data_IF_352202096723
#
_entry.id   IF_352202096723
#
_cell.length_a   1.000
_cell.length_b   1.000
_cell.length_c   1.000
_cell.angle_alpha   90.00
_cell.angle_beta   90.00
_cell.angle_gamma   90.00
#
_symmetry.space_group_name_H-M   'P 1'
#
loop_
_entity.id
_entity.type
_entity.pdbx_description
1 polymer ?
#
# COMPACT_ATOMS: atom_id res chain seq x y z
N UNK A 1 -11.06 15.93 4.84
CA UNK A 1 -11.31 14.33 4.86
C UNK A 1 -12.93 14.62 3.90
N UNK A 2 -12.96 14.46 2.24
CA UNK A 2 -13.22 14.28 1.38
C UNK A 2 -14.47 13.04 1.40
N UNK A 3 -15.01 12.56 2.22
CA UNK A 3 -16.02 11.80 3.12
C UNK A 3 -17.05 11.39 1.46
N UNK A 4 -17.02 11.55 0.75
CA UNK A 4 -17.45 10.69 -0.80
C UNK A 4 -17.02 9.90 -0.98
N UNK A 5 -15.61 9.61 -1.50
CA UNK A 5 -15.14 8.44 -2.08
C UNK A 5 -15.04 7.02 -1.71
N UNK A 6 -15.03 7.10 0.18
CA UNK A 6 -15.07 6.25 0.94
C UNK A 6 -16.62 5.47 0.92
N UNK A 7 -17.22 6.49 1.34
CA UNK A 7 -18.94 5.87 1.17
C UNK A 7 -19.31 5.38 0.07
N UNK A 8 -18.52 5.81 -1.28
CA UNK A 8 -19.31 5.01 -2.94
C UNK A 8 -18.49 3.37 -2.45
N UNK A 9 -17.50 4.02 -2.04
CA UNK A 9 -16.52 2.67 -2.14
C UNK A 9 -17.06 1.42 -1.28
N UNK A 10 -17.57 1.92 0.36
CA UNK A 10 -18.65 1.05 1.09
C UNK A 10 -19.77 0.46 0.63
N UNK A 11 -20.31 0.74 -0.85
CA UNK A 11 -21.85 0.86 -1.30
C UNK A 11 -21.36 -0.58 -1.14
N UNK A 12 -22.49 -1.42 -0.99
CA UNK A 12 -22.51 -3.04 -1.04
C UNK A 12 -22.13 -3.95 0.38
N UNK A 13 -21.07 -3.26 0.98
CA UNK A 13 -20.94 -4.01 1.83
C UNK A 13 -21.94 -4.61 3.11
N UNK A 14 -21.96 -5.70 3.24
CA UNK A 14 -23.14 -6.44 4.06
C UNK A 14 -22.53 -6.49 5.80
N UNK A 15 -21.52 -6.18 5.91
CA UNK A 15 -20.06 -6.71 7.28
C UNK A 15 -20.82 -7.74 7.48
N UNK A 16 -20.50 -8.96 6.09
CA UNK A 16 -20.61 -10.53 6.93
C UNK A 16 -19.18 -10.69 7.47
N UNK A 17 -18.39 -10.40 7.43
CA UNK A 17 -17.41 -10.51 7.89
C UNK A 17 -16.15 -11.98 7.23
N UNK A 18 -16.84 -12.16 6.08
CA UNK A 18 -16.27 -12.97 5.72
C UNK A 18 -14.47 -12.71 5.01
N UNK A 19 -14.68 -11.80 5.08
CA UNK A 19 -13.16 -10.56 4.76
C UNK A 19 -12.11 -10.83 5.33
N UNK A 20 -12.61 -10.81 7.08
CA UNK A 20 -12.00 -11.00 8.03
C UNK A 20 -11.54 -12.51 8.36
N UNK A 21 -12.35 -13.63 8.17
CA UNK A 21 -11.67 -14.71 8.29
C UNK A 21 -10.65 -15.33 7.67
N UNK A 22 -10.49 -14.55 6.34
CA UNK A 22 -9.44 -15.08 5.55
C UNK A 22 -8.72 -14.26 5.71
N UNK A 23 -8.62 -13.15 6.54
CA UNK A 23 -7.49 -11.78 6.69
C UNK A 23 -5.95 -12.76 7.25
N UNK A 24 -5.22 -12.87 7.07
CA UNK A 24 -3.77 -13.27 7.54
C UNK A 24 -3.28 -12.19 8.81
N UNK A 25 -3.68 -11.05 8.23
CA UNK A 25 -3.09 -10.18 9.67
C UNK A 25 -4.32 -10.48 10.43
N UNK A 26 -5.63 -10.24 10.26
CA UNK A 26 -6.25 -10.76 11.56
C UNK A 26 -6.14 -12.03 12.34
N UNK A 27 -5.69 -12.92 11.60
CA UNK A 27 -5.22 -14.66 12.27
C UNK A 27 -4.26 -14.45 13.09
N UNK A 28 -2.90 -13.11 12.66
CA UNK A 28 -2.06 -13.00 13.23
C UNK A 28 -2.16 -12.25 15.27
N UNK A 29 -3.49 -11.80 14.98
CA UNK A 29 -4.11 -11.56 16.33
C UNK A 29 -3.76 -9.62 15.57
N UNK A 30 -3.79 -9.03 14.99
CA UNK A 30 -3.67 -7.82 14.56
C UNK A 30 -4.75 -7.27 13.65
N UNK A 31 -5.31 -5.70 13.67
CA UNK A 31 -6.24 -5.90 13.22
C UNK A 31 -5.76 -4.56 11.80
N UNK A 32 -6.34 -4.65 10.93
CA UNK A 32 -5.83 -4.34 9.38
C UNK A 32 -7.68 -3.36 8.90
N UNK A 33 -7.69 -3.45 7.68
CA UNK A 33 -8.82 -3.07 7.03
C UNK A 33 -9.70 -3.70 7.07
N UNK A 34 -10.23 -5.55 7.57
CA UNK A 34 -10.84 -6.32 7.89
C UNK A 34 -11.99 -5.70 9.19
N UNK A 35 -10.93 -5.18 9.87
CA UNK A 35 -11.53 -4.80 11.35
C UNK A 35 -12.55 -3.77 11.02
N UNK A 36 -12.06 -2.49 10.20
CA UNK A 36 -12.98 -2.13 9.81
C UNK A 36 -14.14 -1.72 9.20
N UNK A 37 -14.02 -2.56 8.25
CA UNK A 37 -15.30 -3.02 7.36
C UNK A 37 -16.08 -4.22 8.66
N UNK A 38 -15.92 -4.36 9.64
CA UNK A 38 -16.40 -5.11 10.83
C UNK A 38 -16.88 -4.23 11.58
N UNK A 39 -16.85 -2.92 11.61
CA UNK A 39 -17.46 -2.27 12.61
C UNK A 39 -16.53 -1.58 13.93
N UNK A 40 -15.05 -2.52 13.72
CA UNK A 40 -13.82 -1.85 14.77
C UNK A 40 -13.31 -0.64 14.58
N UNK A 41 -13.26 -0.21 15.98
CA UNK A 41 -12.25 1.46 15.84
C UNK A 41 -10.96 1.03 16.26
N UNK A 42 -10.30 0.14 16.65
CA UNK A 42 -8.79 -0.10 16.76
C UNK A 42 -8.28 -0.76 15.32
N UNK A 43 -7.99 -0.10 14.49
CA UNK A 43 -7.31 -1.08 13.38
C UNK A 43 -6.22 0.12 12.57
N UNK A 44 -5.17 -0.74 11.43
CA UNK A 44 -4.54 0.27 10.90
C UNK A 44 -4.50 -0.52 8.98
N UNK A 45 -4.60 0.59 8.40
CA UNK A 45 -4.88 0.06 7.26
C UNK A 45 -3.66 -0.71 6.59
N UNK A 46 -1.97 0.06 7.44
CA UNK A 46 -1.04 -0.03 6.66
C UNK A 46 -0.94 -1.51 7.27
N UNK A 47 -1.27 -1.80 8.40
CA UNK A 47 -1.02 -3.80 8.42
C UNK A 47 -1.46 -4.27 7.59
N UNK A 48 -2.22 -4.21 6.22
CA UNK A 48 -2.59 -4.75 5.04
C UNK A 48 -1.48 -5.53 4.28
N UNK A 49 -1.34 -6.19 4.06
CA UNK A 49 -0.52 -7.43 3.25
C UNK A 49 -0.52 -7.05 1.86
N UNK A 50 -1.81 -6.36 1.82
CA UNK A 50 -2.32 -6.55 -0.19
C UNK A 50 -2.43 -7.49 -0.71
N UNK A 51 -2.37 -8.68 -0.08
CA UNK A 51 -2.39 -10.11 -0.46
C UNK A 51 -4.04 -10.95 -1.26
N UNK A 52 -5.14 -9.93 -1.12
CA UNK A 52 -5.93 -9.98 -1.97
C UNK A 52 -7.36 -10.85 -1.84
N UNK A 53 -7.09 -11.71 -0.78
CA UNK A 53 -7.74 -12.78 -0.78
C UNK A 53 -9.01 -12.05 0.26
N UNK A 54 -9.14 -11.20 0.80
CA UNK A 54 -10.56 -10.62 1.07
C UNK A 54 -11.33 -10.38 0.17
N UNK A 55 -10.73 -9.73 -0.75
CA UNK A 55 -11.00 -9.03 -1.72
C UNK A 55 -11.86 -10.33 -2.74
N UNK A 56 -10.77 -11.76 -2.84
CA UNK A 56 -11.64 -12.67 -3.60
C UNK A 56 -12.69 -13.52 -2.98
N UNK A 57 -12.33 -13.45 -1.64
CA UNK A 57 -13.78 -13.83 -0.88
C UNK A 57 -14.83 -13.00 -0.55
N UNK A 58 -15.18 -11.55 -1.26
CA UNK A 58 -15.78 -10.60 -1.04
C UNK A 58 -17.22 -11.36 -1.59
N UNK A 59 -18.41 -11.90 -1.26
CA UNK A 59 -19.70 -12.15 -2.09
C UNK A 59 -20.18 -11.19 -2.80
N UNK A 60 -20.23 -9.67 -2.16
CA UNK A 60 -20.38 -8.46 -2.87
C UNK A 60 -19.61 -8.05 -3.62
N UNK A 61 -18.77 -8.44 -3.63
CA UNK A 61 -17.50 -7.69 -5.02
C UNK A 61 -16.94 -6.32 -4.91
N UNK A 62 -17.03 -6.11 -2.84
CA UNK A 62 -16.74 -4.69 -2.90
C UNK A 62 -15.01 -4.83 -2.47
N UNK A 63 -14.55 -3.57 -3.58
CA UNK A 63 -13.46 -3.27 -3.63
C UNK A 63 -12.39 -2.57 -2.13
N UNK A 64 -12.40 -3.72 -1.53
CA UNK A 64 -11.78 -3.82 -0.23
C UNK A 64 -10.24 -3.16 -0.30
N UNK A 65 -9.55 -3.56 -1.79
CA UNK A 65 -8.12 -2.97 -1.63
C UNK A 65 -8.21 -1.20 -2.44
N UNK A 66 -9.16 -0.95 -3.00
CA UNK A 66 -9.61 0.60 -3.08
C UNK A 66 -9.52 0.74 -1.78
N UNK A 67 -10.81 0.64 -0.86
CA UNK A 67 -10.57 1.22 0.60
C UNK A 67 -10.05 1.33 0.79
N UNK A 68 -8.78 0.43 1.43
CA UNK A 68 -7.33 0.31 1.98
C UNK A 68 -6.81 1.54 1.48
N UNK A 69 -6.70 1.79 0.24
CA UNK A 69 -5.77 2.80 -0.30
C UNK A 69 -6.36 3.75 0.07
N UNK A 70 -7.53 4.27 0.02
CA UNK A 70 -8.44 5.68 0.27
C UNK A 70 -8.46 5.91 1.78
N UNK A 71 -7.76 4.88 2.93
CA UNK A 71 -7.70 4.88 4.12
C UNK A 71 -6.21 5.54 4.17
N UNK A 72 -5.33 5.05 3.81
CA UNK A 72 -4.15 5.19 3.71
C UNK A 72 -3.54 6.40 3.52
N UNK A 73 -4.45 7.35 2.65
CA UNK A 73 -4.48 8.60 2.64
C UNK A 73 -4.14 9.49 3.89
N UNK A 74 -5.41 9.26 4.65
CA UNK A 74 -5.49 10.18 6.01
C UNK A 74 -4.42 9.30 7.24
N UNK A 75 -4.32 8.42 7.32
CA UNK A 75 -3.96 7.50 8.21
C UNK A 75 -2.32 8.39 7.78
N UNK A 76 -1.56 8.70 8.82
CA UNK A 76 -0.10 8.29 9.03
C UNK A 76 0.44 7.47 8.92
N UNK A 77 1.81 8.05 7.89
CA UNK A 77 2.58 6.05 7.50
C UNK A 77 3.67 6.23 8.17
N UNK A 78 3.69 5.07 8.56
CA UNK A 78 4.57 4.21 9.75
C UNK A 78 6.01 4.72 9.21
N UNK A 79 7.00 5.26 10.17
CA UNK A 79 8.37 5.76 9.96
C UNK A 79 8.92 4.75 8.52
N UNK A 80 9.15 3.30 8.97
CA UNK A 80 9.79 2.10 7.82
C UNK A 80 8.95 3.09 6.32
N UNK A 81 7.83 3.08 5.89
CA UNK A 81 7.34 3.43 4.92
C UNK A 81 7.63 5.28 4.21
N UNK A 82 7.40 5.87 5.22
CA UNK A 82 8.10 7.36 4.92
C UNK A 82 9.77 6.95 4.62
N UNK A 83 10.76 6.23 5.13
CA UNK A 83 11.93 6.41 4.83
C UNK A 83 11.86 5.39 3.61
N UNK A 84 11.57 4.31 2.89
CA UNK A 84 11.51 4.06 1.87
C UNK A 84 10.83 4.71 0.89
N UNK A 85 10.34 6.07 1.10
CA UNK A 85 9.40 6.50 0.06
C UNK A 85 10.90 7.81 -0.35
N UNK A 86 11.29 8.22 0.90
CA UNK A 86 12.75 9.09 0.64
C UNK A 86 13.29 8.75 -0.16
N UNK A 87 14.13 7.05 0.01
CA UNK A 87 14.65 6.16 -0.67
C UNK A 87 14.40 6.11 -2.42
N UNK A 88 13.23 5.84 -2.37
CA UNK A 88 13.05 6.07 -3.71
C UNK A 88 12.78 7.49 -4.80
N UNK A 89 12.46 8.36 -4.16
CA UNK A 89 12.53 9.74 -4.58
C UNK A 89 13.78 9.93 -4.72
N UNK A 90 15.03 9.56 -4.15
CA UNK A 90 16.78 9.99 -4.48
C UNK A 90 17.12 9.04 -5.51
N UNK A 91 16.67 7.77 -5.56
CA UNK A 91 17.43 6.72 -5.77
C UNK A 91 16.85 5.74 -6.86
N UNK A 92 15.17 6.29 -6.60
CA UNK A 92 14.52 4.80 -7.51
C UNK A 92 14.30 3.46 -7.00
N UNK A 93 14.61 3.40 -5.58
CA UNK A 93 14.68 2.20 -4.81
C UNK A 93 14.62 2.49 -3.43
N UNK A 94 13.30 1.58 -3.13
CA UNK A 94 12.24 1.55 -2.07
C UNK A 94 14.11 1.47 -0.84
N UNK A 95 14.88 0.76 -0.70
CA UNK A 95 15.73 0.20 0.17
C UNK A 95 16.73 1.27 -0.22
N UNK A 96 17.65 1.49 0.79
CA UNK A 96 18.85 2.32 0.48
C UNK A 96 20.28 1.39 -0.38
N UNK A 97 20.44 2.38 -1.33
CA UNK A 97 21.70 1.25 -2.25
C UNK A 97 22.82 1.88 -1.39
N UNK A 98 23.69 0.93 -1.17
CA UNK A 98 25.25 1.33 -0.79
C UNK A 98 26.43 0.67 -2.16
N UNK A 99 27.44 0.84 -1.67
CA UNK A 99 28.34 -0.33 -2.42
C UNK A 99 28.71 -1.07 -2.23
N UNK A 100 28.11 -1.59 -0.71
CA UNK A 100 28.38 -2.52 -0.37
C UNK A 100 27.36 -3.47 -0.81
N UNK A 101 26.13 -3.17 -1.17
CA UNK A 101 25.31 -3.98 -2.10
C UNK A 101 25.54 -4.43 -3.26
N UNK A 102 26.34 -3.39 -3.76
CA UNK A 102 26.85 -4.01 -5.03
C UNK A 102 28.29 -4.57 -5.49
N UNK A 103 29.12 -4.64 -4.02
CA UNK A 103 30.21 -5.50 -3.76
C UNK A 103 29.63 -7.01 -3.65
N UNK A 104 27.90 -6.86 -3.02
CA UNK A 104 27.58 -8.89 -2.45
C UNK A 104 26.98 -8.85 -3.84
N UNK A 105 26.48 -8.19 -4.88
CA UNK A 105 26.24 -8.78 -6.04
C UNK A 105 26.90 -9.02 -7.09
N UNK A 106 28.01 -8.31 -6.87
CA UNK A 106 29.61 -9.11 -7.73
C UNK A 106 29.80 -10.16 -7.17
N UNK A 107 29.99 -10.22 -5.81
CA UNK A 107 30.25 -11.78 -5.45
C UNK A 107 29.29 -12.89 -6.03
N UNK A 108 27.77 -12.44 -6.21
CA UNK A 108 27.24 -13.53 -6.58
C UNK A 108 26.88 -13.40 -7.73
N UNK A 109 28.03 -12.95 -9.11
CA UNK A 109 27.62 -12.53 -9.92
C UNK A 109 26.66 -11.99 -10.69
N UNK A 110 25.86 -10.92 -10.28
CA UNK A 110 24.98 -10.00 -10.43
C UNK A 110 25.61 -9.16 -10.81
N UNK A 111 25.17 -8.31 -11.51
CA UNK A 111 25.49 -7.21 -12.74
C UNK A 111 25.08 -6.02 -11.24
N UNK A 112 26.16 -5.02 -11.06
CA UNK A 112 25.78 -3.43 -10.19
C UNK A 112 24.28 -3.02 -10.64
N UNK A 113 23.47 -2.50 -9.81
CA UNK A 113 22.52 -1.73 -9.14
C UNK A 113 23.02 0.08 -9.66
N UNK A 114 22.34 0.44 -10.73
CA UNK A 114 23.02 2.14 -11.29
C UNK A 114 21.37 2.83 -10.30
N UNK A 115 21.78 3.64 -10.08
CA UNK A 115 20.85 4.49 -9.07
C UNK A 115 20.06 5.39 -10.43
N UNK A 116 18.49 5.27 -10.41
CA UNK A 116 18.05 5.94 -11.33
C UNK A 116 18.23 7.49 -10.96
N UNK A 117 18.48 8.58 -11.61
CA UNK A 117 18.05 9.70 -11.69
C UNK A 117 16.82 10.45 -10.87
N UNK A 118 17.42 11.02 -9.42
CA UNK A 118 15.81 11.74 -9.08
C UNK A 118 15.13 12.51 -9.99
N UNK A 119 15.54 12.87 -10.89
CA UNK A 119 14.93 14.10 -11.50
C UNK A 119 13.82 13.20 -12.74
N UNK A 120 14.13 11.93 -12.68
CA UNK A 120 13.24 10.96 -13.97
C UNK A 120 12.27 10.23 -12.84
N UNK A 121 12.86 9.90 -11.32
CA UNK A 121 11.64 9.58 -10.49
C UNK A 121 10.42 10.86 -10.50
N UNK A 122 11.16 11.83 -9.86
CA UNK A 122 10.00 13.28 -9.81
C UNK A 122 9.35 13.65 -11.21
N UNK A 123 9.90 13.17 -12.24
CA UNK A 123 8.95 13.42 -13.69
C UNK A 123 8.02 12.03 -13.43
N UNK A 124 8.47 11.32 -13.53
CA UNK A 124 7.47 10.05 -13.61
C UNK A 124 5.86 10.45 -12.42
N UNK A 125 6.25 10.90 -11.15
CA UNK A 125 5.35 11.38 -10.21
C UNK A 125 4.50 12.30 -10.72
N UNK A 126 5.36 13.44 -11.26
CA UNK A 126 4.35 14.64 -11.93
C UNK A 126 3.85 14.46 -12.99
N UNK A 127 3.75 12.88 -13.56
CA UNK A 127 2.86 12.83 -14.94
C UNK A 127 1.94 12.16 -14.08
N UNK A 128 1.61 10.85 -13.03
CA UNK A 128 0.45 10.68 -12.57
C UNK A 128 -0.74 12.02 -12.04
N UNK A 129 0.11 13.29 -11.22
CA UNK A 129 -0.72 14.16 -10.97
C UNK A 129 -1.70 14.48 -12.01
N UNK A 130 -1.39 14.44 -13.34
CA UNK A 130 -1.57 15.50 -14.57
C UNK A 130 -2.93 14.26 -15.03
N UNK A 131 -3.05 13.31 -14.80
CA UNK A 131 -3.95 12.09 -15.33
C UNK A 131 -5.22 12.06 -13.96
N UNK A 132 -5.15 12.14 -12.58
CA UNK A 132 -6.09 12.11 -11.84
C UNK A 132 -6.93 13.51 -12.25
N UNK A 133 -6.69 14.32 -12.62
CA UNK A 133 -7.30 15.52 -13.33
C UNK A 133 -8.23 15.57 -14.10
N UNK A 134 -8.11 14.69 -15.08
CA UNK A 134 -8.73 14.89 -16.51
C UNK A 134 -9.30 13.15 -16.47
N UNK A 135 -10.17 12.75 -15.92
CA UNK A 135 -11.25 11.41 -15.60
C UNK A 135 -12.68 12.00 -14.76
#
# INVERSE_FOLDING_TARGET
>A
VTGGGLNALLEGCTQCGLCREVCIVERLGAHSITSFLCGEEDYSSWLCSSCWRCQEACPQGVDIHAIMMEMRRDEEAPAGHEANLVSVLRSGYALAMSEEINETRRIHGLEPVELVPAEWVHALLRGQEGREKGA
#
